data_IF_929866495428
#
_entry.id   IF_929866495428
#
_cell.length_a   1.000
_cell.length_b   1.000
_cell.length_c   1.000
_cell.angle_alpha   90.00
_cell.angle_beta   90.00
_cell.angle_gamma   90.00
#
_symmetry.space_group_name_H-M   'P 1'
#
loop_
_entity.id
_entity.type
_entity.pdbx_description
1 polymer ?
#
# COMPACT_ATOMS: atom_id res chain seq x y z
N UNK A 1 -8.11 10.49 -61.24
CA UNK A 1 -9.21 11.29 -60.52
C UNK A 1 -9.75 9.76 -59.76
N UNK A 2 -10.16 9.68 -58.37
CA UNK A 2 -9.70 10.36 -57.28
C UNK A 2 -9.83 9.15 -56.53
N UNK A 3 -8.33 9.78 -55.04
CA UNK A 3 -9.67 9.56 -53.86
C UNK A 3 -10.77 10.47 -53.14
N UNK A 4 -11.31 9.52 -52.32
CA UNK A 4 -10.66 9.62 -50.51
C UNK A 4 -11.01 8.56 -49.56
N UNK A 5 -9.71 8.14 -49.11
CA UNK A 5 -9.41 8.54 -47.99
C UNK A 5 -10.79 8.96 -46.82
N UNK A 6 -10.56 8.35 -45.84
CA UNK A 6 -11.31 7.76 -44.64
C UNK A 6 -11.31 6.64 -44.02
N UNK A 7 -10.99 6.11 -42.98
CA UNK A 7 -11.03 6.62 -41.71
C UNK A 7 -11.79 5.98 -40.57
N UNK A 8 -11.18 5.18 -39.33
CA UNK A 8 -11.78 5.26 -38.27
C UNK A 8 -12.95 3.97 -38.17
N UNK A 9 -12.19 3.14 -37.60
CA UNK A 9 -12.65 2.33 -36.28
C UNK A 9 -13.83 2.63 -35.41
N UNK A 10 -13.84 1.52 -35.09
CA UNK A 10 -15.13 1.66 -33.47
C UNK A 10 -14.83 -0.15 -33.20
N UNK A 11 -14.18 -0.03 -32.02
CA UNK A 11 -14.44 0.07 -31.06
C UNK A 11 -15.75 -0.97 -30.46
N UNK A 12 -15.91 -2.32 -29.98
CA UNK A 12 -15.43 -1.94 -28.16
C UNK A 12 -15.06 -2.84 -27.69
N UNK A 13 -13.68 -3.20 -27.70
CA UNK A 13 -13.33 -4.48 -26.42
C UNK A 13 -13.73 -4.27 -25.23
N UNK A 14 -15.16 -5.12 -24.86
CA UNK A 14 -15.68 -5.38 -23.42
C UNK A 14 -14.63 -5.92 -22.69
N UNK A 15 -13.98 -5.00 -22.23
CA UNK A 15 -12.36 -5.64 -20.96
C UNK A 15 -13.05 -5.51 -19.60
N UNK A 16 -13.56 -7.01 -19.78
CA UNK A 16 -14.03 -8.05 -18.73
C UNK A 16 -12.68 -7.67 -17.64
N UNK A 17 -12.03 -6.73 -17.07
CA UNK A 17 -11.23 -6.79 -16.40
C UNK A 17 -11.22 -7.66 -15.19
N UNK A 18 -11.05 -8.66 -15.55
CA UNK A 18 -10.29 -10.19 -14.54
C UNK A 18 -9.21 -9.37 -13.97
N UNK A 19 -10.01 -8.72 -12.85
CA UNK A 19 -9.16 -8.67 -11.50
C UNK A 19 -8.85 -9.71 -10.68
N UNK A 20 -7.47 -10.33 -11.00
CA UNK A 20 -6.91 -11.56 -10.08
C UNK A 20 -6.58 -10.95 -9.11
N UNK A 21 -7.90 -11.10 -7.87
CA UNK A 21 -7.55 -10.36 -6.91
C UNK A 21 -6.89 -11.28 -5.88
N UNK A 22 -5.52 -11.10 -5.80
CA UNK A 22 -4.03 -11.53 -5.21
C UNK A 22 -4.77 -11.86 -3.99
N UNK A 23 -5.57 -12.87 -3.40
CA UNK A 23 -6.05 -13.36 -2.22
C UNK A 23 -4.68 -13.42 -1.16
N UNK A 24 -4.43 -12.91 -0.23
CA UNK A 24 -3.57 -13.15 0.56
C UNK A 24 -1.83 -12.56 0.00
N UNK A 25 -1.66 -11.09 0.10
CA UNK A 25 -0.27 -11.33 0.51
C UNK A 25 0.19 -9.96 1.54
N UNK A 26 0.06 -10.34 2.76
CA UNK A 26 0.35 -9.12 3.88
C UNK A 26 1.01 -7.79 3.26
N UNK A 27 -0.18 -7.09 3.15
CA UNK A 27 0.27 -5.76 3.24
C UNK A 27 0.28 -4.42 4.04
N UNK A 28 1.54 -4.44 4.26
CA UNK A 28 2.02 -2.78 5.16
C UNK A 28 2.01 -1.84 4.36
N UNK A 29 1.10 -0.59 4.82
CA UNK A 29 0.84 0.97 4.21
C UNK A 29 0.88 1.67 5.63
N UNK A 30 2.22 2.81 5.20
CA UNK A 30 2.78 3.49 6.53
C UNK A 30 2.33 4.66 5.57
N UNK A 31 2.20 5.73 6.40
CA UNK A 31 1.73 7.37 6.25
C UNK A 31 3.05 7.43 6.31
N UNK A 32 3.88 8.56 5.23
CA UNK A 32 4.84 9.79 5.16
C UNK A 32 4.68 10.73 5.83
N UNK A 33 3.45 11.13 7.06
CA UNK A 33 3.29 12.05 7.96
C UNK A 33 3.63 11.19 9.36
N UNK A 34 3.70 9.58 9.14
CA UNK A 34 4.02 9.31 10.47
C UNK A 34 5.54 9.66 10.97
N UNK A 35 6.66 10.40 12.10
CA UNK A 35 7.42 10.40 12.07
C UNK A 35 7.84 9.11 12.56
N UNK A 36 8.91 8.95 12.05
CA UNK A 36 9.77 7.21 11.81
C UNK A 36 9.46 6.43 10.49
N UNK A 37 8.31 6.93 9.92
CA UNK A 37 7.68 5.56 9.14
C UNK A 37 8.50 5.62 7.69
N UNK A 38 9.47 6.21 7.29
CA UNK A 38 10.75 6.28 6.42
C UNK A 38 11.92 5.02 7.09
N UNK A 39 12.20 4.93 7.97
CA UNK A 39 13.29 4.08 8.95
C UNK A 39 12.08 2.76 8.98
N UNK A 40 11.13 2.96 9.61
CA UNK A 40 10.54 1.76 10.04
C UNK A 40 10.16 1.22 8.46
N UNK A 41 10.17 1.30 7.55
CA UNK A 41 9.67 0.96 6.28
C UNK A 41 10.88 0.18 5.44
N UNK A 42 11.87 0.95 5.71
CA UNK A 42 13.19 0.44 5.28
C UNK A 42 13.93 -0.85 6.34
N UNK A 43 13.85 -0.69 7.76
CA UNK A 43 13.77 -1.75 8.37
C UNK A 43 13.00 -3.16 8.20
N UNK A 44 11.53 -3.01 7.64
CA UNK A 44 10.55 -4.06 7.42
C UNK A 44 11.37 -4.35 5.97
N UNK A 45 12.03 -4.46 5.13
CA UNK A 45 11.80 -4.03 3.84
C UNK A 45 13.22 -4.69 3.63
N UNK A 46 14.31 -4.39 4.69
CA UNK A 46 15.65 -5.37 4.82
C UNK A 46 15.34 -6.74 5.57
N UNK A 47 14.54 -7.09 6.46
CA UNK A 47 14.37 -7.77 7.27
C UNK A 47 13.45 -9.08 6.15
N UNK A 48 12.29 -8.09 5.79
CA UNK A 48 11.43 -9.01 5.14
C UNK A 48 11.36 -8.63 3.24
N UNK A 49 12.13 -9.27 2.33
CA UNK A 49 12.37 -8.86 1.07
C UNK A 49 10.97 -8.74 0.03
N UNK A 50 10.61 -9.70 0.76
CA UNK A 50 9.30 -10.36 0.08
C UNK A 50 7.84 -9.93 0.51
N UNK A 51 8.11 -8.54 1.40
CA UNK A 51 6.96 -8.17 1.94
C UNK A 51 6.30 -7.03 1.38
N UNK A 52 4.35 -6.84 0.71
CA UNK A 52 4.58 -5.54 0.45
C UNK A 52 4.06 -4.37 1.31
N UNK A 53 5.35 -4.08 1.85
CA UNK A 53 5.03 -2.64 2.11
C UNK A 53 5.13 -1.43 1.80
N UNK A 54 4.45 -0.63 1.64
CA UNK A 54 4.79 0.47 1.05
C UNK A 54 4.34 2.09 1.72
N UNK A 55 5.10 2.62 1.72
CA UNK A 55 4.96 4.45 1.90
C UNK A 55 4.09 4.74 1.40
N UNK A 56 2.54 5.05 1.89
CA UNK A 56 1.72 6.00 1.32
C UNK A 56 1.88 7.61 1.59
N UNK A 57 1.63 8.71 0.96
CA UNK A 57 1.06 10.21 1.37
C UNK A 57 0.44 10.09 2.47
N UNK A 58 -1.01 9.68 2.45
CA UNK A 58 -1.02 9.61 3.95
C UNK A 58 -2.46 8.67 3.63
N UNK A 59 -2.58 7.11 4.87
CA UNK A 59 -3.34 6.67 5.10
C UNK A 59 -5.08 6.79 5.30
N UNK A 60 -5.21 8.01 5.11
CA UNK A 60 -6.32 8.96 5.24
C UNK A 60 -7.24 8.99 6.96
N UNK A 61 -6.10 8.19 7.74
CA UNK A 61 -5.97 8.02 9.41
C UNK A 61 -4.79 9.49 9.80
N UNK A 62 -5.21 10.37 9.36
CA UNK A 62 -4.60 11.61 9.48
C UNK A 62 -4.85 12.13 11.15
N UNK A 63 -5.98 12.07 11.76
CA UNK A 63 -6.80 12.50 13.08
C UNK A 63 -5.66 11.54 13.96
N UNK A 64 -5.07 10.30 13.65
CA UNK A 64 -4.62 9.56 14.16
C UNK A 64 -2.88 9.75 14.52
N UNK A 65 -2.68 9.78 12.74
CA UNK A 65 -1.15 9.72 12.79
C UNK A 65 -0.48 10.69 13.31
N UNK A 66 -1.15 12.00 13.46
CA UNK A 66 -0.47 13.44 14.03
C UNK A 66 -0.43 13.12 15.63
N UNK A 67 -1.01 12.12 16.56
CA UNK A 67 -1.05 11.71 17.39
C UNK A 67 -0.13 10.57 18.41
N UNK A 68 0.00 9.82 17.21
CA UNK A 68 0.71 8.68 17.61
C UNK A 68 0.93 7.70 16.19
N UNK A 69 1.85 7.16 16.07
CA UNK A 69 2.65 6.14 15.23
C UNK A 69 1.81 5.14 14.99
N UNK A 70 1.28 5.16 13.37
CA UNK A 70 0.23 4.30 12.93
C UNK A 70 0.66 3.74 11.63
N UNK A 71 0.50 2.36 11.91
CA UNK A 71 0.48 1.80 10.07
C UNK A 71 -1.14 0.77 9.69
N UNK A 72 -1.10 0.80 8.64
CA UNK A 72 -2.10 -0.25 8.34
C UNK A 72 -1.73 -1.76 7.92
N UNK A 73 -1.84 -2.77 8.34
CA UNK A 73 -1.43 -4.31 7.98
C UNK A 73 -2.34 -4.58 7.64
N UNK A 74 -3.15 -5.46 6.35
CA UNK A 74 -4.00 -6.45 6.04
C UNK A 74 -5.29 -5.56 5.97
N UNK A 75 -5.65 -3.76 5.83
CA UNK A 75 -7.06 -3.32 5.68
C UNK A 75 -7.00 -3.01 7.64
N UNK A 76 -6.17 -3.68 8.44
CA UNK A 76 -6.40 -3.74 9.78
C UNK A 76 -5.51 -2.09 10.26
N UNK A 77 -6.13 -1.20 10.68
CA UNK A 77 -5.26 -0.44 11.69
C UNK A 77 -4.44 -0.75 12.52
N UNK A 78 -3.38 -0.63 12.69
CA UNK A 78 -2.15 -0.94 13.86
C UNK A 78 -1.75 0.48 14.61
N UNK A 79 -2.06 0.49 16.06
CA UNK A 79 -1.50 2.05 16.46
C UNK A 79 -0.60 1.99 18.01
N UNK A 80 0.70 2.51 17.94
CA UNK A 80 1.45 2.35 18.84
C UNK A 80 1.90 3.26 19.68
N UNK A 81 2.13 3.63 20.76
CA UNK A 81 2.41 4.99 21.49
C UNK A 81 4.03 5.26 20.87
N UNK A 82 4.69 3.89 20.31
CA UNK A 82 6.16 5.03 19.83
C UNK A 82 6.44 3.83 18.50
N UNK A 83 7.12 4.53 17.54
CA UNK A 83 7.68 3.97 16.01
C UNK A 83 8.69 2.29 16.34
N UNK A 84 8.98 2.12 17.68
CA UNK A 84 9.15 0.91 17.87
C UNK A 84 8.68 0.01 18.47
N UNK A 85 7.68 0.34 19.07
CA UNK A 85 6.55 -0.45 19.81
C UNK A 85 6.14 -0.85 18.02
N UNK A 86 5.57 -0.02 17.54
CA UNK A 86 4.72 -0.31 16.36
C UNK A 86 5.29 -1.35 15.16
N UNK A 87 6.91 -1.10 15.18
CA UNK A 87 7.63 -2.28 14.72
C UNK A 87 7.20 -3.94 15.47
N UNK A 88 7.79 -3.67 16.49
CA UNK A 88 7.28 -5.21 17.15
C UNK A 88 6.06 -5.43 16.91
N UNK A 89 4.93 -4.98 16.99
CA UNK A 89 3.61 -5.30 16.92
C UNK A 89 3.64 -5.63 15.26
N UNK A 90 4.39 -4.97 14.22
CA UNK A 90 4.46 -5.93 12.60
C UNK A 90 4.65 -6.83 12.84
N UNK A 91 6.20 -7.03 13.68
CA UNK A 91 7.01 -8.09 13.35
C UNK A 91 5.96 -9.23 13.75
N UNK A 92 5.35 -9.42 14.97
CA UNK A 92 4.60 -10.39 15.87
C UNK A 92 3.32 -10.60 15.10
N UNK A 93 2.96 -9.81 13.96
CA UNK A 93 2.24 -10.65 12.84
C UNK A 93 2.77 -11.06 11.54
N UNK A 94 3.47 -10.56 11.32
CA UNK A 94 4.67 -11.44 9.88
C UNK A 94 5.20 -12.90 10.54
N UNK A 95 5.67 -12.57 11.53
CA UNK A 95 6.17 -14.20 12.24
C UNK A 95 5.33 -15.08 12.79
N UNK A 96 3.67 -14.62 12.81
CA UNK A 96 2.47 -15.83 12.70
C UNK A 96 2.02 -15.87 11.47
#
# INVERSE_FOLDING_TARGET
MSWPSGSLYHRQAVRHRFRWRSRHTMKIRLCHHNQGADQLLQRLLDQYPGLDAKLKKCVKQCKTCKKQPLAVYDHAMLTAASVDELYGKLQKLIEK
#
